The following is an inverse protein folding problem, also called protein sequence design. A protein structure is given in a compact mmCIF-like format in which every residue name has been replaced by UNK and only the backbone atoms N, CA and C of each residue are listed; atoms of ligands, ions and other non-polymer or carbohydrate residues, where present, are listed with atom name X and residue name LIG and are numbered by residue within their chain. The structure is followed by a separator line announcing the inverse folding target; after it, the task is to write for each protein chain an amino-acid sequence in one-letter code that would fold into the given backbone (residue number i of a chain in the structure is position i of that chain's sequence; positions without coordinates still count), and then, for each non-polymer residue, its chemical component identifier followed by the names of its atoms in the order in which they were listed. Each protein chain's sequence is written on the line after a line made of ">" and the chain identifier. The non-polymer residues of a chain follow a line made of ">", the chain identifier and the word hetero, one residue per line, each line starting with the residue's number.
data_IF_901879301954
#
_entry.id   IF_901879301954
#
_cell.length_a   1.000
_cell.length_b   1.000
_cell.length_c   1.000
_cell.angle_alpha   90.00
_cell.angle_beta   90.00
_cell.angle_gamma   90.00
#
_symmetry.space_group_name_H-M   'P 1'
#
loop_
_entity.id
_entity.type
_entity.pdbx_description
1 polymer ?
#
# COMPACT_ATOMS: atom_id res chain seq x y z
N UNK A 1 -4.09 -5.01 -30.46
CA UNK A 1 -5.03 -4.46 -28.95
C UNK A 1 -4.52 -5.19 -27.78
N UNK A 2 -3.60 -4.20 -27.66
CA UNK A 2 -2.64 -4.92 -25.90
C UNK A 2 -3.71 -3.95 -24.75
N UNK A 3 -4.70 -4.39 -24.26
CA UNK A 3 -5.24 -3.98 -22.99
C UNK A 3 -4.66 -3.93 -21.67
N UNK A 4 -4.30 -2.22 -21.56
CA UNK A 4 -3.72 -1.94 -20.71
C UNK A 4 -4.87 -2.34 -19.25
N UNK A 5 -5.14 -2.91 -18.96
CA UNK A 5 -5.96 -3.08 -17.61
C UNK A 5 -5.69 -2.04 -16.85
N UNK A 6 -6.37 -1.24 -16.53
CA UNK A 6 -6.52 -0.07 -15.46
C UNK A 6 -6.16 -0.91 -14.41
N UNK A 7 -5.07 -0.82 -13.77
CA UNK A 7 -4.25 -1.63 -12.52
C UNK A 7 -5.25 -0.69 -11.41
N UNK A 8 -5.85 -1.31 -10.96
CA UNK A 8 -6.61 -0.34 -9.70
C UNK A 8 -5.88 0.20 -8.23
N UNK A 9 -5.11 0.79 -8.38
CA UNK A 9 -4.41 1.46 -7.76
C UNK A 9 -4.82 1.18 -6.17
N UNK A 10 -6.62 1.15 -5.68
CA UNK A 10 -6.82 0.58 -4.52
C UNK A 10 -6.80 -0.73 -4.22
N UNK A 11 -7.02 -1.27 -5.03
CA UNK A 11 -6.81 -2.92 -5.12
C UNK A 11 -5.25 -3.02 -4.68
N UNK A 12 -4.20 -2.84 -5.35
CA UNK A 12 -2.98 -3.02 -5.11
C UNK A 12 -2.42 -2.30 -3.95
N UNK A 13 -2.72 -1.39 -3.33
CA UNK A 13 -2.67 -0.43 -1.83
C UNK A 13 -3.49 -1.46 -0.85
N UNK A 14 -4.04 -1.95 -1.30
CA UNK A 14 -4.85 -2.85 0.10
C UNK A 14 -4.29 -4.27 0.30
N UNK A 15 -4.16 -4.70 -0.97
CA UNK A 15 -2.92 -6.32 -1.27
C UNK A 15 -1.22 -5.83 -0.61
N UNK A 16 -0.98 -4.53 -1.04
CA UNK A 16 0.30 -4.37 -0.08
C UNK A 16 0.20 -4.35 1.37
N UNK A 17 -0.68 -3.71 2.10
CA UNK A 17 -0.83 -3.76 3.38
C UNK A 17 -1.77 -4.75 3.80
N UNK A 18 -2.37 -5.99 2.95
CA UNK A 18 -2.38 -7.36 3.82
C UNK A 18 -1.44 -8.30 3.69
N UNK A 19 -0.44 -7.87 2.13
CA UNK A 19 0.91 -8.71 2.30
C UNK A 19 1.99 -8.43 3.84
N UNK A 20 1.89 -6.95 4.05
CA UNK A 20 2.36 -6.71 5.53
C UNK A 20 1.64 -7.44 6.99
N UNK A 21 0.52 -7.63 6.65
CA UNK A 21 -0.13 -8.34 8.05
C UNK A 21 0.24 -9.74 8.05
N UNK A 22 -0.25 -10.31 9.22
CA UNK A 22 0.08 -11.55 9.84
C UNK A 22 -0.52 -12.50 8.45
N UNK A 23 -0.09 -14.28 8.68
CA UNK A 23 -0.49 -14.80 7.37
C UNK A 23 -0.47 -15.99 8.27
N UNK A 24 -1.70 -16.55 8.24
CA UNK A 24 -2.40 -17.54 8.96
C UNK A 24 -2.55 -18.64 8.05
N UNK A 25 -3.00 -19.80 8.73
CA UNK A 25 -2.64 -21.46 8.36
C UNK A 25 -3.99 -21.05 7.28
N UNK A 26 -4.56 -20.33 6.70
CA UNK A 26 -6.05 -20.09 5.92
C UNK A 26 -5.50 -19.11 4.97
N UNK A 27 -4.29 -18.64 4.66
CA UNK A 27 -4.06 -17.20 4.22
C UNK A 27 -3.69 -16.32 4.69
N UNK A 28 -3.68 -15.01 4.08
CA UNK A 28 -3.48 -13.61 4.86
C UNK A 28 -4.61 -13.56 5.56
N UNK A 29 -4.48 -12.96 6.97
CA UNK A 29 -5.02 -12.48 8.34
C UNK A 29 -6.13 -11.51 7.47
N UNK A 30 -5.86 -10.44 6.71
CA UNK A 30 -7.15 -9.30 6.60
C UNK A 30 -7.67 -9.29 5.16
N UNK A 31 -8.58 -8.96 5.25
CA UNK A 31 -9.57 -8.70 3.70
C UNK A 31 -9.02 -7.67 3.60
N UNK A 32 -9.60 -8.11 2.17
CA UNK A 32 -9.59 -6.20 1.30
C UNK A 32 -10.04 -4.68 1.87
N UNK A 33 -11.51 -5.29 2.05
CA UNK A 33 -11.80 -3.87 3.28
C UNK A 33 -11.19 -3.54 4.37
N UNK A 34 -10.75 -4.74 5.04
CA UNK A 34 -9.99 -4.22 6.59
C UNK A 34 -8.41 -3.51 6.29
N UNK A 35 -8.15 -4.21 5.05
CA UNK A 35 -6.90 -3.89 4.07
C UNK A 35 -7.34 -1.57 3.91
N UNK A 36 -8.61 -1.75 3.10
CA UNK A 36 -8.91 -0.53 2.83
C UNK A 36 -8.67 0.45 3.77
N UNK A 37 -9.71 0.13 5.04
CA UNK A 37 -10.13 0.96 5.94
C UNK A 37 -8.99 1.22 6.87
N UNK A 38 -7.69 0.14 7.12
CA UNK A 38 -6.72 0.45 7.91
C UNK A 38 -5.58 1.66 7.10
N UNK A 39 -5.67 1.47 5.54
CA UNK A 39 -4.98 2.81 4.45
C UNK A 39 -5.57 3.87 5.07
N UNK A 40 -7.03 3.68 5.10
CA UNK A 40 -7.66 5.43 5.30
C UNK A 40 -7.58 6.29 6.97
N UNK A 41 -7.56 4.77 8.04
CA UNK A 41 -6.20 5.16 9.04
C UNK A 41 -5.39 5.79 9.27
N UNK A 42 -4.13 5.05 8.47
CA UNK A 42 -2.73 5.58 8.38
C UNK A 42 -3.13 7.09 7.22
N UNK A 43 -3.57 7.14 6.27
CA UNK A 43 -3.84 8.33 5.79
C UNK A 43 -4.26 9.54 6.97
N UNK A 44 -5.19 9.18 7.38
CA UNK A 44 -5.49 9.93 8.64
C UNK A 44 -4.73 10.44 9.71
N UNK A 45 -3.78 9.52 10.38
CA UNK A 45 -3.03 10.12 11.10
C UNK A 45 -1.71 10.68 11.01
N UNK A 46 -1.70 10.28 9.34
CA UNK A 46 0.09 10.63 9.11
C UNK A 46 -0.56 12.47 8.33
N UNK A 47 -2.06 12.73 8.22
CA UNK A 47 -2.16 13.96 7.36
C UNK A 47 -1.94 14.10 6.18
N UNK A 48 -2.09 12.59 5.59
CA UNK A 48 -2.13 12.45 3.73
C UNK A 48 -3.71 12.62 3.07
N UNK A 49 -3.73 12.91 2.01
CA UNK A 49 -4.78 11.89 1.92
C UNK A 49 -4.74 10.58 1.56
N UNK A 50 -6.50 9.64 1.75
CA UNK A 50 -6.16 8.36 1.15
C UNK A 50 -5.97 7.84 -0.02
N UNK A 51 -6.22 8.98 -1.04
CA UNK A 51 -5.90 8.61 -2.38
C UNK A 51 -4.28 9.02 -2.53
N UNK A 52 -3.28 9.37 -2.02
CA UNK A 52 -1.99 9.55 -2.29
C UNK A 52 -1.41 8.53 -1.32
N UNK A 53 -1.60 7.99 -0.15
CA UNK A 53 -1.33 6.95 0.32
C UNK A 53 -1.48 5.94 -0.12
N UNK A 54 -2.66 6.11 -1.10
CA UNK A 54 -3.09 4.65 -2.15
C UNK A 54 -1.91 4.64 -3.23
N UNK A 55 -1.45 6.00 -4.01
CA UNK A 55 -0.50 5.52 -4.98
C UNK A 55 1.09 5.42 -4.32
N UNK A 56 1.18 5.79 -2.88
CA UNK A 56 2.21 5.78 -3.00
C UNK A 56 2.51 3.80 -2.54
N UNK A 57 1.63 3.46 -1.46
CA UNK A 57 1.61 1.95 -1.54
C UNK A 57 1.47 1.04 -2.76
N UNK A 58 0.85 1.18 -3.84
CA UNK A 58 0.40 0.86 -5.16
C UNK A 58 1.66 0.73 -6.31
N UNK A 59 2.62 1.70 -5.50
CA UNK A 59 3.92 2.27 -6.76
C UNK A 59 5.14 0.62 -5.78
N UNK A 60 4.69 1.06 -4.14
CA UNK A 60 5.72 -0.28 -3.25
C UNK A 60 5.63 -1.64 -3.38
N UNK A 61 3.86 -1.87 -3.48
CA UNK A 61 3.77 -3.26 -4.20
C UNK A 61 4.19 -3.34 -5.67
N UNK A 62 4.36 -2.58 -6.25
CA UNK A 62 5.23 -2.85 -7.54
C UNK A 62 6.25 -2.93 -7.93
N UNK A 63 7.13 -2.79 -6.53
CA UNK A 63 8.62 -2.78 -6.60
C UNK A 63 9.00 -4.01 -7.29
N UNK A 64 10.26 -4.16 -7.88
CA UNK A 64 10.56 -5.35 -8.41
C UNK A 64 11.48 -6.14 -7.55
N UNK A 65 11.99 -5.42 -6.48
CA UNK A 65 13.53 -5.51 -5.82
C UNK A 65 13.55 -5.33 -4.82
N UNK A 66 13.47 -5.78 -3.18
CA UNK A 66 13.73 -5.73 -1.82
C UNK A 66 14.60 -4.45 -1.72
N UNK A 67 15.39 -3.81 -2.12
CA UNK A 67 16.32 -2.43 -2.71
C UNK A 67 14.92 -1.32 -2.83
N UNK A 68 14.31 -1.79 -4.35
CA UNK A 68 13.18 -0.97 -4.53
C UNK A 68 11.78 -0.78 -3.58
N UNK A 69 11.98 -1.93 -2.38
CA UNK A 69 10.83 -2.06 -1.26
C UNK A 69 11.69 -0.42 -0.17
N UNK A 70 12.84 -1.16 -0.16
CA UNK A 70 13.29 0.08 1.27
C UNK A 70 13.45 1.06 0.72
N UNK A 71 13.56 1.49 -0.61
CA UNK A 71 13.89 2.79 -0.78
C UNK A 71 11.90 3.32 -1.20
N UNK A 72 11.63 2.88 -1.37
CA UNK A 72 9.70 3.53 -1.21
C UNK A 72 9.69 3.64 -0.10
N UNK A 73 9.71 2.21 0.51
CA UNK A 73 9.43 2.60 2.21
C UNK A 73 10.40 3.64 2.90
N UNK A 74 11.08 4.14 2.59
CA UNK A 74 12.23 5.35 3.33
C UNK A 74 11.66 6.58 2.68
N UNK A 75 10.84 6.47 1.09
CA UNK A 75 10.53 8.04 1.01
C UNK A 75 9.35 8.05 1.65
N UNK A 76 8.20 7.07 2.22
CA UNK A 76 6.94 7.43 2.90
C UNK A 76 7.13 7.66 4.15
N UNK A 77 8.31 6.83 5.29
CA UNK A 77 8.81 7.40 6.63
C UNK A 77 9.33 8.78 6.03
N UNK A 78 10.32 9.25 5.31
CA UNK A 78 10.41 10.74 5.50
C UNK A 78 9.07 11.81 4.86
N UNK A 79 8.30 11.04 4.05
CA UNK A 79 6.73 12.35 3.73
C UNK A 79 6.56 12.25 5.56
N UNK A 80 6.48 11.34 5.84
CA UNK A 80 5.44 11.18 7.46
C UNK A 80 6.20 12.30 8.46
N UNK A 81 7.68 12.38 8.05
CA UNK A 81 8.49 13.42 9.34
C UNK A 81 8.46 14.61 8.45
N UNK A 82 8.22 15.24 7.38
CA UNK A 82 8.18 16.21 7.14
C UNK A 82 6.73 16.94 7.20
N UNK A 83 5.83 16.82 8.03
CA UNK A 83 4.94 17.03 8.55
C UNK A 83 4.69 17.43 9.59
#
# INVERSE_FOLDING_TARGET
>A
MTGHTPHNVHADSADFIRALGPVTKQGLALSQLDASKIREGIAAAIGMSDAELAHQLSKAQRAKSQADIDAETTRLIQAMQSH
#
